data_IF_576635881073
#
_entry.id   IF_576635881073
#
_cell.length_a   1.000
_cell.length_b   1.000
_cell.length_c   1.000
_cell.angle_alpha   90.00
_cell.angle_beta   90.00
_cell.angle_gamma   90.00
#
_symmetry.space_group_name_H-M   'P 1'
#
loop_
_entity.id
_entity.type
_entity.pdbx_description
1 polymer ?
#
# COMPACT_ATOMS: atom_id res chain seq x y z
N UNK A 1 -13.68 -26.60 1.30
CA UNK A 1 -14.84 -25.79 1.32
C UNK A 1 -15.16 -26.12 3.46
N UNK A 2 -14.29 -24.44 3.23
CA UNK A 2 -15.34 -24.33 4.98
C UNK A 2 -15.15 -22.88 4.65
N UNK A 3 -16.09 -22.05 4.78
CA UNK A 3 -16.28 -21.15 4.29
C UNK A 3 -16.49 -20.25 5.57
N UNK A 4 -15.03 -19.60 5.97
CA UNK A 4 -15.47 -18.75 7.13
C UNK A 4 -17.22 -18.13 7.37
N UNK A 5 -17.60 -18.33 7.74
CA UNK A 5 -19.09 -17.34 8.20
C UNK A 5 -18.32 -16.27 9.51
N UNK A 6 -18.00 -15.00 8.72
CA UNK A 6 -17.58 -14.43 9.36
C UNK A 6 -19.38 -13.74 9.71
N UNK A 7 -19.23 -13.35 11.44
CA UNK A 7 -20.49 -13.15 12.18
C UNK A 7 -20.97 -11.46 11.45
N UNK A 8 -22.00 -10.97 11.03
CA UNK A 8 -22.38 -10.33 10.61
C UNK A 8 -22.03 -8.64 11.12
N UNK A 9 -21.34 -8.20 10.55
CA UNK A 9 -21.03 -7.09 11.58
C UNK A 9 -22.03 -6.01 11.93
N UNK A 10 -21.76 -5.76 13.10
CA UNK A 10 -22.71 -4.86 14.16
C UNK A 10 -23.35 -3.39 12.75
N UNK A 11 -24.58 -3.58 13.24
CA UNK A 11 -25.21 -2.22 12.70
C UNK A 11 -24.51 -0.97 13.16
N UNK A 12 -24.67 -1.07 14.21
CA UNK A 12 -24.00 0.39 14.70
C UNK A 12 -22.19 0.54 14.48
N UNK A 13 -21.78 -0.21 13.90
CA UNK A 13 -20.38 -0.22 13.53
C UNK A 13 -20.31 0.18 11.71
N UNK A 14 -21.84 -0.63 11.64
CA UNK A 14 -21.38 0.56 9.88
C UNK A 14 -22.50 1.66 9.88
N UNK A 15 -22.72 2.01 11.00
CA UNK A 15 -23.41 3.44 11.15
C UNK A 15 -22.56 4.23 11.47
N UNK A 16 -22.06 3.86 12.19
CA UNK A 16 -19.66 4.92 12.36
C UNK A 16 -19.38 4.96 11.54
N UNK A 17 -19.15 3.64 10.65
CA UNK A 17 -18.56 3.74 9.54
C UNK A 17 -18.72 5.02 8.56
N UNK A 18 -19.83 5.14 8.36
CA UNK A 18 -21.13 5.74 7.23
C UNK A 18 -20.81 7.56 7.83
N UNK A 19 -20.99 7.57 9.03
CA UNK A 19 -20.76 9.05 9.68
C UNK A 19 -18.76 9.00 9.39
N UNK A 20 -18.23 8.48 9.66
CA UNK A 20 -17.12 8.76 9.63
C UNK A 20 -16.61 9.15 8.34
N UNK A 21 -17.11 8.60 7.46
CA UNK A 21 -16.27 8.67 5.88
C UNK A 21 -17.36 10.02 5.33
N UNK A 22 -18.46 10.24 5.91
CA UNK A 22 -19.26 11.05 5.23
C UNK A 22 -18.48 13.13 5.66
N UNK A 23 -17.67 12.66 7.60
CA UNK A 23 -17.60 13.98 7.70
C UNK A 23 -15.85 14.05 6.81
N UNK A 24 -15.68 12.98 6.73
CA UNK A 24 -13.76 12.81 5.80
C UNK A 24 -13.87 13.50 4.62
N UNK A 25 -15.34 13.22 3.86
CA UNK A 25 -15.52 13.47 2.47
C UNK A 25 -16.16 14.90 1.77
N UNK A 26 -16.94 15.21 3.32
CA UNK A 26 -17.62 16.54 3.34
C UNK A 26 -16.54 18.03 3.15
N UNK A 27 -17.30 18.98 2.56
CA UNK A 27 -16.71 20.19 2.00
C UNK A 27 -17.11 21.15 2.74
N UNK A 28 -16.08 21.80 3.64
CA UNK A 28 -14.93 21.55 3.85
C UNK A 28 -14.99 20.47 5.17
N UNK A 29 -13.85 19.53 4.73
CA UNK A 29 -13.91 17.98 5.87
C UNK A 29 -13.76 18.41 7.21
N UNK A 30 -14.78 17.57 7.84
CA UNK A 30 -14.88 17.69 9.51
C UNK A 30 -13.82 16.46 10.14
N UNK A 31 -12.44 16.35 9.82
CA UNK A 31 -11.43 15.26 10.26
C UNK A 31 -11.90 14.87 11.49
N UNK A 32 -12.03 16.63 12.47
CA UNK A 32 -12.63 15.58 14.12
C UNK A 32 -13.83 14.72 14.54
N UNK A 33 -14.53 15.11 13.93
CA UNK A 33 -15.94 14.58 13.58
C UNK A 33 -15.25 12.91 13.20
N UNK A 34 -14.67 12.95 12.21
CA UNK A 34 -14.72 11.74 11.58
C UNK A 34 -13.64 10.84 12.65
N UNK A 35 -12.58 11.54 13.35
CA UNK A 35 -12.05 10.66 14.34
C UNK A 35 -12.82 10.12 15.87
N UNK A 36 -13.73 11.33 16.23
CA UNK A 36 -14.58 10.66 16.99
C UNK A 36 -15.76 9.70 16.58
N UNK A 37 -16.23 9.70 15.30
CA UNK A 37 -17.07 8.61 15.23
C UNK A 37 -15.76 7.02 14.99
N UNK A 38 -14.82 7.23 15.20
CA UNK A 38 -14.25 5.65 15.04
C UNK A 38 -13.75 5.52 16.56
N UNK A 39 -13.20 6.19 17.09
CA UNK A 39 -12.94 6.16 18.63
C UNK A 39 -14.09 5.74 18.91
N UNK A 40 -15.73 6.16 19.15
CA UNK A 40 -16.66 5.92 19.52
C UNK A 40 -17.03 4.49 19.46
N UNK A 41 -16.13 3.78 17.98
CA UNK A 41 -16.19 2.02 18.01
C UNK A 41 -15.50 1.28 19.23
N UNK A 42 -14.49 2.31 19.65
CA UNK A 42 -14.14 1.26 20.96
C UNK A 42 -15.22 0.99 22.52
N UNK A 43 -15.80 1.97 21.92
CA UNK A 43 -16.88 2.17 22.98
C UNK A 43 -18.13 0.49 23.54
N UNK A 44 -18.14 0.45 22.35
CA UNK A 44 -18.90 -1.04 22.30
C UNK A 44 -18.25 -2.11 22.08
N UNK A 45 -17.05 -2.35 22.74
CA UNK A 45 -16.07 -3.61 22.97
C UNK A 45 -16.20 -3.85 21.49
N UNK A 46 -15.80 -4.17 20.53
CA UNK A 46 -15.67 -4.36 19.01
C UNK A 46 -15.23 -5.89 18.76
N UNK A 47 -15.77 -6.84 18.18
CA UNK A 47 -14.97 -7.95 17.91
C UNK A 47 -13.66 -7.61 17.22
N UNK A 48 -12.63 -8.65 17.46
CA UNK A 48 -11.25 -8.46 17.12
C UNK A 48 -11.18 -7.90 15.86
N UNK A 49 -11.57 -8.16 14.87
CA UNK A 49 -10.94 -7.93 13.41
C UNK A 49 -11.60 -6.34 13.22
N UNK A 50 -12.86 -6.41 13.87
CA UNK A 50 -13.64 -5.15 13.67
C UNK A 50 -13.07 -3.72 14.45
N UNK A 51 -12.19 -4.26 15.78
CA UNK A 51 -11.02 -3.55 16.44
C UNK A 51 -9.57 -3.32 15.52
N UNK A 52 -9.51 -4.17 14.76
CA UNK A 52 -8.29 -3.92 14.06
C UNK A 52 -8.30 -3.07 13.40
N UNK A 53 -9.09 -3.37 12.38
CA UNK A 53 -10.01 -2.40 11.26
C UNK A 53 -9.53 -1.08 11.48
N UNK A 54 -10.72 -0.58 12.72
CA UNK A 54 -10.73 0.39 13.07
C UNK A 54 -9.36 0.91 14.04
N UNK A 55 -8.32 0.26 14.31
CA UNK A 55 -7.07 1.01 14.34
C UNK A 55 -6.43 1.39 13.44
N UNK A 56 -6.40 0.87 12.21
CA UNK A 56 -6.07 0.93 11.11
C UNK A 56 -6.69 2.33 10.21
N UNK A 57 -7.81 2.44 10.77
CA UNK A 57 -8.58 3.63 10.03
C UNK A 57 -8.36 4.83 11.04
N UNK A 58 -8.13 4.81 12.22
CA UNK A 58 -7.79 6.09 13.05
C UNK A 58 -6.27 6.36 12.56
N UNK A 59 -5.41 5.45 12.65
CA UNK A 59 -4.07 5.09 12.43
C UNK A 59 -3.88 6.72 10.89
N UNK A 60 -4.44 5.85 9.94
CA UNK A 60 -5.02 6.48 8.56
C UNK A 60 -5.06 7.51 8.39
N UNK A 61 -6.40 8.11 9.02
CA UNK A 61 -6.85 9.25 8.99
C UNK A 61 -6.00 10.12 10.57
N UNK A 62 -5.47 9.91 11.58
CA UNK A 62 -4.42 10.50 12.04
C UNK A 62 -3.16 11.12 10.83
N UNK A 63 -2.86 10.09 11.31
CA UNK A 63 -1.22 10.41 9.55
C UNK A 63 -1.76 11.09 8.64
N UNK A 64 -2.73 11.26 7.85
CA UNK A 64 -2.86 11.86 6.42
C UNK A 64 -3.64 13.31 7.12
N UNK A 65 -3.99 13.36 8.17
CA UNK A 65 -4.89 15.08 8.11
C UNK A 65 -4.61 15.52 9.26
N UNK A 66 -3.59 14.96 10.40
CA UNK A 66 -3.36 16.08 11.70
C UNK A 66 -2.12 15.91 11.74
N UNK A 67 -1.77 16.61 12.65
CA UNK A 67 -0.31 16.31 13.23
C UNK A 67 0.35 15.63 14.66
N UNK A 68 -0.77 14.86 14.54
CA UNK A 68 -0.70 14.08 16.29
C UNK A 68 0.28 12.78 15.54
N UNK A 69 0.93 12.76 15.23
CA UNK A 69 2.31 10.96 14.53
C UNK A 69 2.38 10.35 15.71
N UNK A 70 2.55 10.77 16.70
CA UNK A 70 2.76 9.35 17.71
C UNK A 70 1.78 8.52 17.59
N UNK A 71 0.22 9.51 18.17
CA UNK A 71 -0.87 8.26 17.86
C UNK A 71 -1.14 7.66 17.06
N UNK A 72 -0.67 8.59 15.34
CA UNK A 72 -1.18 7.71 14.52
C UNK A 72 -0.48 6.32 14.31
N UNK A 73 0.63 6.55 15.13
CA UNK A 73 2.26 5.19 14.76
C UNK A 73 1.88 3.93 15.76
N UNK A 74 0.85 4.58 17.05
CA UNK A 74 0.50 3.91 18.21
C UNK A 74 -0.41 2.79 17.33
N UNK A 75 -1.69 4.03 16.68
CA UNK A 75 -2.87 2.75 16.33
C UNK A 75 -2.64 1.79 14.66
N UNK A 76 -1.39 2.08 14.41
CA UNK A 76 -0.99 1.51 13.39
C UNK A 76 0.12 0.74 13.49
N UNK A 77 0.31 0.55 14.82
CA UNK A 77 1.25 -0.62 15.13
C UNK A 77 0.11 -1.63 15.89
N UNK A 78 -0.94 -0.99 16.55
CA UNK A 78 -1.71 -1.87 17.32
C UNK A 78 -2.63 -2.72 16.32
N UNK A 79 -3.01 -1.97 15.16
CA UNK A 79 -3.48 -2.49 13.96
C UNK A 79 -2.89 -4.02 13.30
N UNK A 80 -1.37 -3.90 13.27
CA UNK A 80 -0.58 -5.45 12.70
C UNK A 80 -0.70 -6.09 13.41
N UNK A 81 -2.23 -6.55 13.45
CA UNK A 81 -3.03 -7.43 14.31
C UNK A 81 -2.92 -9.04 13.47
N UNK A 82 -3.63 -9.74 13.98
CA UNK A 82 -3.55 -11.63 13.33
C UNK A 82 -4.51 -11.51 12.10
N UNK A 83 -4.93 -10.72 11.67
CA UNK A 83 -5.99 -10.21 10.50
C UNK A 83 -4.56 -9.78 9.16
N UNK A 84 -4.44 -10.67 8.33
CA UNK A 84 -3.78 -10.42 7.06
C UNK A 84 -3.85 -8.74 6.45
N UNK A 85 -5.24 -9.05 5.99
CA UNK A 85 -5.54 -7.69 5.09
C UNK A 85 -5.15 -6.61 5.93
N UNK A 86 -5.37 -6.76 7.00
CA UNK A 86 -5.48 -5.48 8.25
C UNK A 86 -4.12 -5.20 8.46
N UNK A 87 -3.38 -6.17 8.29
CA UNK A 87 -1.81 -6.01 9.09
C UNK A 87 -0.63 -5.99 7.82
N UNK A 88 -1.18 -6.19 6.47
CA UNK A 88 -0.58 -6.06 5.37
C UNK A 88 -0.78 -4.15 4.85
N UNK A 89 -2.09 -3.69 4.85
CA UNK A 89 -2.43 -2.07 4.98
C UNK A 89 -1.77 -1.16 6.10
N UNK A 90 -1.71 -2.04 6.95
CA UNK A 90 -1.14 -0.99 8.11
C UNK A 90 0.57 -1.40 8.05
N UNK A 91 1.08 -2.34 7.62
CA UNK A 91 2.35 -2.04 7.34
C UNK A 91 2.79 -1.41 6.54
N UNK A 92 2.22 -1.31 5.35
CA UNK A 92 2.44 -0.40 4.42
C UNK A 92 2.26 1.05 4.70
N UNK A 93 1.16 1.50 5.71
CA UNK A 93 0.78 2.94 5.82
C UNK A 93 2.08 3.23 6.84
N UNK A 94 2.55 2.43 7.62
CA UNK A 94 3.44 2.56 8.81
C UNK A 94 4.95 2.35 7.96
N UNK A 95 5.26 2.05 7.06
CA UNK A 95 6.26 2.29 6.38
C UNK A 95 6.74 3.05 5.70
N UNK A 96 5.18 3.66 5.29
CA UNK A 96 5.45 4.89 4.33
C UNK A 96 5.52 6.23 5.50
N UNK A 97 4.90 6.09 7.04
CA UNK A 97 5.08 7.17 7.83
C UNK A 97 6.73 6.84 8.64
N UNK A 98 7.09 5.58 8.52
CA UNK A 98 8.98 5.89 8.98
C UNK A 98 9.54 6.41 8.02
N UNK A 99 9.15 6.50 6.72
CA UNK A 99 10.37 6.73 5.43
C UNK A 99 9.78 8.58 5.73
N UNK A 100 8.65 8.97 6.27
CA UNK A 100 8.40 10.58 6.30
C UNK A 100 9.35 11.17 7.43
N UNK A 101 9.63 10.66 8.34
CA UNK A 101 10.25 10.57 9.52
C UNK A 101 11.94 10.36 9.78
N UNK A 102 12.55 10.25 7.57
CA UNK A 102 13.71 9.58 7.52
C UNK A 102 14.28 8.42 9.10
N UNK A 103 13.10 7.47 9.02
CA UNK A 103 13.40 6.22 9.97
C UNK A 103 13.54 4.80 9.02
N UNK A 104 14.07 4.87 7.60
CA UNK A 104 14.34 4.15 6.73
C UNK A 104 14.82 2.82 7.57
N UNK A 105 15.44 2.27 8.32
CA UNK A 105 16.05 1.48 9.42
C UNK A 105 14.58 0.85 10.42
N UNK A 106 13.92 1.36 10.73
CA UNK A 106 12.46 0.71 11.13
C UNK A 106 11.77 0.45 10.21
N UNK A 107 11.35 1.24 8.90
CA UNK A 107 10.55 0.68 7.66
C UNK A 107 10.94 -0.86 7.38
N UNK A 108 12.19 -0.97 7.01
CA UNK A 108 12.72 -2.15 6.71
C UNK A 108 12.04 -3.69 7.02
N UNK A 109 12.23 -3.66 8.43
CA UNK A 109 12.11 -4.98 9.29
C UNK A 109 10.51 -4.95 9.09
N UNK A 110 9.66 -3.72 8.82
CA UNK A 110 8.27 -4.02 8.90
C UNK A 110 7.86 -4.59 8.12
N UNK A 111 8.39 -4.36 6.20
CA UNK A 111 7.94 -4.44 5.04
C UNK A 111 8.50 -6.08 5.08
N UNK A 112 9.29 -6.36 5.13
CA UNK A 112 9.96 -7.97 5.43
C UNK A 112 9.09 -8.76 6.51
N UNK A 113 8.32 -8.48 7.04
CA UNK A 113 7.70 -9.43 7.82
C UNK A 113 5.86 -9.25 6.98
N UNK A 114 5.72 -8.40 6.92
CA UNK A 114 4.76 -8.27 6.13
C UNK A 114 4.41 -9.24 5.06
N UNK A 115 5.65 -9.18 4.12
CA UNK A 115 5.99 -9.82 2.50
C UNK A 115 6.11 -11.21 3.21
N UNK A 116 6.74 -11.62 4.21
CA UNK A 116 6.74 -13.05 4.36
C UNK A 116 5.28 -13.76 4.31
N UNK A 117 4.18 -13.13 4.95
CA UNK A 117 3.02 -13.93 4.88
C UNK A 117 2.06 -13.33 3.82
N UNK A 118 1.95 -12.14 3.29
CA UNK A 118 1.15 -11.70 2.01
C UNK A 118 0.77 -12.88 1.15
N UNK A 119 1.77 -13.91 0.81
CA UNK A 119 1.96 -14.29 -0.53
C UNK A 119 0.93 -14.80 -0.64
N UNK A 120 -0.19 -14.96 0.04
CA UNK A 120 -1.99 -15.23 -0.77
C UNK A 120 -2.74 -14.08 -0.36
N UNK A 121 -2.11 -13.02 -0.51
CA UNK A 121 -2.81 -11.99 -1.08
C UNK A 121 -1.89 -11.12 -1.92
N UNK A 122 -2.14 -11.29 -2.87
CA UNK A 122 -1.00 -10.58 -4.11
C UNK A 122 -1.29 -9.55 -4.43
N UNK A 123 -2.33 -8.94 -4.50
CA UNK A 123 -2.11 -7.33 -4.60
C UNK A 123 -1.44 -6.72 -3.51
N UNK A 124 -1.45 -7.22 -2.41
CA UNK A 124 -0.49 -6.70 -0.79
C UNK A 124 0.98 -6.91 -1.01
N UNK A 125 1.06 -8.50 -1.72
CA UNK A 125 2.59 -9.10 -1.94
C UNK A 125 3.41 -7.95 -2.78
N UNK A 126 2.55 -7.79 -3.66
CA UNK A 126 3.59 -7.10 -4.87
C UNK A 126 3.32 -5.25 -4.16
N UNK A 127 2.52 -4.80 -3.73
CA UNK A 127 3.02 -3.46 -3.39
C UNK A 127 3.46 -3.70 -2.12
N UNK A 128 4.07 -4.54 -1.22
CA UNK A 128 5.20 -4.36 -0.43
C UNK A 128 6.54 -4.34 -0.52
N UNK A 129 6.62 -5.52 -1.69
CA UNK A 129 7.73 -6.14 -2.60
C UNK A 129 8.39 -4.74 -2.78
N UNK A 130 7.16 -3.48 -3.53
CA UNK A 130 7.74 -2.10 -4.39
C UNK A 130 8.57 -1.08 -3.39
N UNK A 131 7.53 -1.35 -1.80
CA UNK A 131 8.07 -0.23 -0.97
C UNK A 131 8.90 -0.45 -0.43
N UNK A 132 9.68 -1.64 -0.13
CA UNK A 132 10.64 -2.47 -0.02
C UNK A 132 11.76 -2.48 -0.75
N UNK A 133 11.46 -2.05 -2.19
CA UNK A 133 12.56 -1.61 -3.19
C UNK A 133 13.11 -0.65 -3.04
N UNK A 134 11.50 0.56 -3.12
CA UNK A 134 12.05 2.18 -2.98
C UNK A 134 12.65 1.94 -1.32
N UNK A 135 12.80 1.32 -0.47
CA UNK A 135 13.41 1.86 0.83
C UNK A 135 14.76 1.64 0.96
N UNK A 136 15.19 0.78 -0.11
CA UNK A 136 16.44 0.29 -1.02
C UNK A 136 17.37 1.12 -1.90
N UNK A 137 16.66 1.68 -2.87
CA UNK A 137 16.47 2.74 -3.58
C UNK A 137 16.99 4.00 -2.73
N UNK A 138 16.22 4.64 -1.54
CA UNK A 138 16.53 6.04 -1.14
C UNK A 138 17.87 5.47 0.06
N UNK A 139 18.35 4.49 0.15
CA UNK A 139 19.94 4.17 0.68
C UNK A 139 20.74 3.82 -0.89
N UNK A 140 20.44 4.48 -1.91
CA UNK A 140 21.28 3.66 -2.62
C UNK A 140 21.83 2.46 -3.30
N UNK A 141 20.89 1.63 -2.69
CA UNK A 141 21.07 0.08 -2.87
C UNK A 141 20.71 -0.59 -3.98
N UNK A 142 21.09 -0.07 -4.88
CA UNK A 142 20.05 0.01 -6.40
C UNK A 142 19.95 -1.57 -6.75
N UNK A 143 20.72 -2.66 -6.40
CA UNK A 143 21.35 -4.06 -6.73
C UNK A 143 20.35 -4.74 -5.81
N UNK A 144 19.51 -4.65 -4.80
CA UNK A 144 18.72 -5.10 -3.64
C UNK A 144 17.11 -4.19 -4.07
N UNK A 145 17.10 -3.13 -4.54
CA UNK A 145 15.69 -2.65 -5.13
C UNK A 145 15.19 -3.19 -6.45
N UNK A 146 16.35 -3.26 -7.32
CA UNK A 146 15.79 -4.44 -8.27
C UNK A 146 15.68 -5.69 -8.47
N UNK A 147 16.26 -6.38 -7.61
CA UNK A 147 16.16 -8.18 -7.13
C UNK A 147 14.70 -8.05 -6.61
N UNK A 148 14.16 -7.34 -5.69
CA UNK A 148 13.06 -7.33 -5.15
C UNK A 148 12.10 -7.05 -6.22
N UNK A 149 12.37 -5.78 -7.28
CA UNK A 149 10.98 -5.77 -8.05
C UNK A 149 11.04 -6.73 -9.21
N UNK A 150 12.06 -7.38 -9.65
CA UNK A 150 12.11 -8.51 -9.96
C UNK A 150 11.38 -9.66 -9.98
N UNK A 151 11.49 -9.80 -8.26
CA UNK A 151 10.62 -10.67 -7.61
C UNK A 151 9.11 -10.54 -7.97
N UNK A 152 8.80 -9.39 -7.30
CA UNK A 152 7.70 -8.99 -7.68
C UNK A 152 7.04 -8.88 -9.05
N UNK A 153 7.49 -9.08 -9.94
CA UNK A 153 7.35 -8.45 -11.32
C UNK A 153 6.87 -10.47 -11.89
N UNK A 154 7.81 -11.36 -11.62
CA UNK A 154 7.87 -12.35 -11.67
C UNK A 154 6.65 -13.48 -10.94
N UNK A 155 6.39 -12.93 -9.74
CA UNK A 155 5.15 -13.24 -8.71
C UNK A 155 3.95 -12.59 -9.09
N UNK A 156 3.34 -11.71 -10.10
CA UNK A 156 2.25 -10.65 -10.39
C UNK A 156 1.98 -11.88 -11.79
N UNK A 157 3.52 -12.32 -12.41
CA UNK A 157 2.90 -12.88 -13.70
C UNK A 157 2.56 -14.13 -13.54
N UNK A 158 2.88 -14.72 -12.63
CA UNK A 158 2.57 -16.26 -11.92
C UNK A 158 0.69 -15.87 -11.63
N UNK A 159 0.93 -15.25 -11.07
CA UNK A 159 -1.07 -14.63 -10.57
C UNK A 159 -1.74 -14.48 -11.36
N UNK A 160 -1.58 -14.20 -12.74
CA UNK A 160 -2.47 -13.60 -13.56
C UNK A 160 -3.34 -12.27 -13.17
N UNK A 161 -2.22 -11.40 -12.28
CA UNK A 161 -2.66 -10.14 -11.73
C UNK A 161 -1.71 -9.12 -12.58
N UNK A 162 -2.04 -8.90 -13.75
CA UNK A 162 -0.96 -8.15 -15.26
C UNK A 162 -1.27 -6.60 -14.34
N UNK A 163 -2.37 -6.03 -13.89
CA UNK A 163 -2.25 -4.48 -13.43
C UNK A 163 -0.84 -4.17 -12.37
N UNK A 164 -1.42 -4.97 -11.36
CA UNK A 164 -0.08 -5.09 -10.37
C UNK A 164 1.35 -5.19 -10.75
N UNK A 165 1.93 -6.24 -11.50
CA UNK A 165 3.17 -6.43 -12.32
C UNK A 165 3.57 -5.15 -12.78
N UNK A 166 2.60 -4.25 -13.16
CA UNK A 166 3.49 -3.15 -13.93
C UNK A 166 3.23 -2.27 -13.02
N UNK A 167 2.22 -1.62 -11.61
CA UNK A 167 2.52 -0.95 -10.91
C UNK A 167 4.28 -1.57 -10.20
N UNK A 168 4.81 -2.48 -9.75
CA UNK A 168 6.17 -3.05 -9.50
C UNK A 168 7.13 -2.67 -10.44
N UNK A 169 6.90 -2.94 -11.77
CA UNK A 169 7.50 -2.61 -13.16
C UNK A 169 8.39 -1.23 -12.76
N UNK A 170 6.62 -0.30 -13.24
CA UNK A 170 7.21 1.28 -12.97
C UNK A 170 8.00 2.31 -11.81
N UNK A 171 8.08 1.03 -10.76
CA UNK A 171 8.62 2.10 -9.46
C UNK A 171 9.81 1.50 -9.84
N UNK A 172 10.18 0.39 -10.26
CA UNK A 172 11.26 0.11 -11.01
C UNK A 172 12.26 1.19 -11.81
N UNK A 173 11.43 1.55 -12.66
CA UNK A 173 11.79 2.36 -13.80
C UNK A 173 11.82 3.55 -13.29
N UNK A 174 11.01 3.97 -12.47
CA UNK A 174 11.08 5.45 -12.01
C UNK A 174 12.46 5.51 -10.93
N UNK A 175 12.62 4.55 -10.31
CA UNK A 175 14.01 4.55 -9.71
C UNK A 175 15.29 4.31 -10.28
N UNK A 176 14.86 3.63 -11.32
CA UNK A 176 16.27 4.07 -12.78
C UNK A 176 16.72 4.99 -13.06
N UNK A 177 15.81 5.87 -13.82
CA UNK A 177 15.37 7.09 -14.13
C UNK A 177 15.95 7.97 -13.26
N UNK A 178 15.62 8.22 -12.18
CA UNK A 178 16.20 9.19 -10.84
C UNK A 178 18.10 8.86 -10.42
N UNK A 179 18.06 7.80 -10.71
CA UNK A 179 19.75 7.54 -10.92
C UNK A 179 20.73 8.03 -12.08
N UNK A 180 20.02 8.24 -12.94
CA UNK A 180 20.83 8.53 -14.48
C UNK A 180 21.53 6.78 -15.01
N UNK A 181 21.33 5.79 -14.58
CA UNK A 181 21.39 4.33 -15.20
C UNK A 181 21.18 4.05 -16.41
N UNK A 182 21.63 4.86 -17.44
CA UNK A 182 20.65 4.72 -18.53
C UNK A 182 20.67 3.59 -19.33
N UNK A 183 22.25 2.89 -19.01
CA UNK A 183 21.98 1.43 -19.53
C UNK A 183 20.99 0.60 -19.00
N UNK A 184 20.65 0.14 -17.78
CA UNK A 184 19.63 -0.70 -17.42
C UNK A 184 18.22 -0.24 -17.73
N UNK A 185 18.04 0.99 -17.84
CA UNK A 185 16.44 2.04 -17.73
C UNK A 185 16.25 1.99 -19.44
N UNK A 186 16.86 1.23 -20.76
CA UNK A 186 17.09 0.82 -21.90
C UNK A 186 15.78 -0.55 -21.78
N UNK A 187 16.42 -1.30 -21.74
CA UNK A 187 15.66 -2.91 -21.24
C UNK A 187 14.62 -2.85 -20.96
N UNK A 188 14.50 -2.13 -20.12
CA UNK A 188 13.45 -2.16 -19.13
C UNK A 188 11.98 -1.15 -19.67
N UNK A 189 12.62 0.04 -20.53
CA UNK A 189 11.49 0.80 -21.05
C UNK A 189 11.33 -0.21 -22.53
N UNK A 190 11.80 -0.30 -22.79
CA UNK A 190 11.66 -1.86 -24.01
C UNK A 190 10.74 -2.56 -23.62
N UNK A 191 11.11 -3.08 -22.66
CA UNK A 191 9.68 -3.93 -21.77
C UNK A 191 8.80 -3.66 -21.44
N UNK A 192 8.77 -2.67 -21.01
CA UNK A 192 7.54 -2.04 -20.74
C UNK A 192 6.78 -1.69 -21.58
N UNK A 193 7.30 -1.04 -22.79
CA UNK A 193 6.48 -0.98 -23.88
C UNK A 193 5.64 -1.97 -24.57
N UNK A 194 6.61 -2.70 -24.50
CA UNK A 194 5.97 -3.99 -25.48
C UNK A 194 5.08 -4.50 -24.73
N UNK A 195 5.07 -4.70 -23.09
CA UNK A 195 3.68 -5.50 -22.58
C UNK A 195 2.53 -4.31 -22.49
N UNK A 196 2.98 -3.05 -22.42
CA UNK A 196 1.97 -1.75 -22.66
C UNK A 196 1.19 -2.63 -24.10
N UNK A 197 1.83 -2.31 -25.24
CA UNK A 197 1.03 -2.36 -26.39
C UNK A 197 0.17 -3.77 -26.49
N UNK A 198 0.91 -4.88 -25.57
CA UNK A 198 0.25 -6.20 -25.73
C UNK A 198 -0.87 -6.09 -24.41
N UNK A 199 -0.77 -5.43 -23.68
CA UNK A 199 -2.48 -5.29 -22.83
C UNK A 199 -3.95 -5.67 -23.49
N UNK A 200 -4.51 -6.28 -23.10
CA UNK A 200 -5.60 -6.61 -23.48
C UNK A 200 -6.68 -6.40 -21.60
N UNK A 201 -6.39 -6.20 -20.69
CA UNK A 201 -6.89 -6.32 -19.81
C UNK A 201 -8.09 -4.22 -19.91
N UNK A 202 -8.22 -4.05 -18.82
CA UNK A 202 -9.17 -2.65 -19.45
C UNK A 202 -7.92 -1.08 -19.54
N UNK A 203 -9.06 -0.87 -20.63
CA UNK A 203 -8.45 0.30 -21.09
C UNK A 203 -8.18 1.50 -20.81
N UNK A 204 -8.96 1.85 -19.88
CA UNK A 204 -8.32 3.03 -18.41
C UNK A 204 -7.12 2.63 -18.51
N UNK A 205 -7.25 1.72 -17.78
CA UNK A 205 -5.63 1.06 -16.92
C UNK A 205 -4.24 1.67 -17.73
N UNK A 206 -5.12 0.48 -19.17
CA UNK A 206 -4.04 0.39 -20.34
C UNK A 206 -3.63 2.05 -20.83
N UNK A 207 -4.17 3.13 -20.91
CA UNK A 207 -4.29 4.60 -21.11
C UNK A 207 -2.98 5.06 -20.01
N UNK A 208 -3.78 4.88 -18.35
CA UNK A 208 -2.62 5.13 -17.51
C UNK A 208 -1.62 4.70 -17.51
N UNK A 209 -1.31 3.51 -17.98
CA UNK A 209 -0.09 3.36 -17.59
C UNK A 209 1.00 3.86 -19.21
N UNK A 210 0.14 4.15 -20.23
CA UNK A 210 0.86 4.87 -21.30
C UNK A 210 0.88 6.20 -20.67
N UNK A 211 0.39 6.79 -20.15
CA UNK A 211 0.60 8.25 -20.09
C UNK A 211 2.26 8.46 -19.17
N UNK A 212 1.79 7.47 -18.53
CA UNK A 212 3.01 7.37 -17.38
C UNK A 212 4.56 6.93 -18.07
N UNK A 213 4.44 5.70 -18.92
CA UNK A 213 5.90 5.64 -19.76
C UNK A 213 5.83 6.88 -20.60
N UNK A 214 5.16 7.75 -21.14
CA UNK A 214 5.51 8.81 -21.80
C UNK A 214 5.96 9.79 -20.97
N UNK A 215 5.78 9.72 -19.81
CA UNK A 215 6.27 10.86 -18.49
C UNK A 215 7.60 10.21 -18.64
N UNK A 216 8.44 8.90 -18.47
CA UNK A 216 9.43 8.77 -18.45
C UNK A 216 10.21 8.69 -19.32
N UNK A 217 9.84 8.55 -20.45
CA UNK A 217 10.82 8.89 -22.30
C UNK A 217 11.36 10.18 -21.79
N UNK A 218 10.52 11.58 -21.53
CA UNK A 218 10.24 12.39 -21.59
C UNK A 218 11.39 13.16 -20.15
N UNK A 219 11.85 12.28 -19.66
CA UNK A 219 12.86 13.01 -18.69
C UNK A 219 14.24 11.79 -19.28
#
# INVERSE_FOLDING_TARGET
MAGSTEAPEPPWYRTLLGFAEHFRTSSPPKIRLCVHCLQAVFQFKPPPRVEARTHLQLGSVLYRHTKNSELAQTHLETAISQFEDVKSEAASILSEFYCQQNLVDSAKPVLRKAIQISQQTPYWHCRLLSQLAQLHALEKDLVSACDLLGVGAEYARVMVLEYMCYSCIFVTLQLLLMERKLSEVHPLLTLCGTIIENWQGNPIQKESLRVFFLVLQDR
#
